data_IF_864298743620
#
_entry.id   IF_864298743620
#
_cell.length_a   1.000
_cell.length_b   1.000
_cell.length_c   1.000
_cell.angle_alpha   90.00
_cell.angle_beta   90.00
_cell.angle_gamma   90.00
#
_symmetry.space_group_name_H-M   'P 1'
#
loop_
_entity.id
_entity.type
_entity.pdbx_description
1 polymer ?
#
# COMPACT_ATOMS: atom_id res chain seq x y z
N UNK A 1 -44.98 11.93 -63.96
CA UNK A 1 -43.55 11.98 -63.39
C UNK A 1 -44.48 11.52 -61.97
N UNK A 2 -45.63 10.58 -61.48
CA UNK A 2 -46.11 10.25 -60.22
C UNK A 2 -46.01 9.04 -60.04
N UNK A 3 -44.83 7.54 -60.48
CA UNK A 3 -45.25 6.22 -60.16
C UNK A 3 -44.38 5.65 -59.65
N UNK A 4 -43.71 6.17 -58.46
CA UNK A 4 -42.68 5.49 -57.68
C UNK A 4 -43.03 5.84 -56.06
N UNK A 5 -44.39 5.73 -55.35
CA UNK A 5 -44.76 5.56 -54.33
C UNK A 5 -44.89 4.58 -53.76
N UNK A 6 -43.97 2.97 -54.47
CA UNK A 6 -43.87 1.74 -54.11
C UNK A 6 -42.74 1.29 -53.89
N UNK A 7 -41.71 1.98 -52.97
CA UNK A 7 -41.26 1.37 -51.84
C UNK A 7 -41.26 1.53 -50.55
N UNK A 8 -43.04 1.67 -50.04
CA UNK A 8 -43.81 1.46 -49.14
C UNK A 8 -43.28 -0.01 -48.61
N UNK A 9 -41.67 -0.04 -48.25
CA UNK A 9 -41.65 -1.53 -47.47
C UNK A 9 -41.39 -0.81 -45.75
N UNK A 10 -42.50 -0.79 -45.15
CA UNK A 10 -43.00 -0.87 -44.10
C UNK A 10 -42.05 -1.20 -43.37
N UNK A 11 -40.73 -1.26 -42.75
CA UNK A 11 -40.28 -1.66 -41.33
C UNK A 11 -40.50 -1.37 -40.75
N UNK A 12 -41.65 -1.80 -40.42
CA UNK A 12 -41.77 -2.34 -38.59
C UNK A 12 -40.63 -2.41 -38.07
N UNK A 13 -40.00 -1.59 -37.40
CA UNK A 13 -38.60 -2.02 -36.21
C UNK A 13 -38.72 -1.30 -34.99
N UNK A 14 -39.96 -0.19 -35.10
CA UNK A 14 -40.14 0.68 -33.70
C UNK A 14 -40.33 0.04 -32.15
N UNK A 15 -39.99 -1.32 -31.87
CA UNK A 15 -39.52 -1.95 -31.03
C UNK A 15 -38.53 -3.01 -30.79
N UNK A 16 -38.11 -3.36 -31.78
CA UNK A 16 -36.75 -4.18 -31.18
C UNK A 16 -35.70 -3.51 -31.44
N UNK A 17 -35.62 -2.31 -32.00
CA UNK A 17 -34.35 -1.10 -32.20
C UNK A 17 -34.10 -0.66 -30.55
N UNK A 18 -34.35 -0.67 -29.85
CA UNK A 18 -34.05 -0.38 -28.34
C UNK A 18 -33.34 -1.19 -27.30
N UNK A 19 -33.54 -2.50 -27.17
CA UNK A 19 -33.01 -3.46 -26.56
C UNK A 19 -31.77 -4.41 -27.39
N UNK A 20 -31.76 -4.44 -28.18
CA UNK A 20 -30.32 -5.08 -28.86
C UNK A 20 -29.34 -3.82 -29.24
N UNK A 21 -29.73 -2.32 -29.28
CA UNK A 21 -28.76 -1.30 -29.51
C UNK A 21 -28.43 -1.24 -27.20
N UNK A 22 -29.31 -0.92 -26.98
CA UNK A 22 -28.58 -0.69 -25.37
C UNK A 22 -27.92 -1.83 -24.87
N UNK A 23 -28.11 -3.46 -25.53
CA UNK A 23 -26.82 -3.87 -25.20
C UNK A 23 -25.89 -4.21 -25.87
N UNK A 24 -25.93 -3.32 -27.43
CA UNK A 24 -24.42 -3.29 -28.08
C UNK A 24 -23.45 -2.01 -27.46
N UNK A 25 -24.26 -1.15 -26.40
CA UNK A 25 -23.96 -0.06 -25.79
C UNK A 25 -23.54 -0.34 -24.90
N UNK A 26 -24.06 -1.50 -23.96
CA UNK A 26 -23.27 -2.59 -22.81
C UNK A 26 -22.41 -2.91 -23.25
N UNK A 27 -22.37 -4.22 -23.72
CA UNK A 27 -20.96 -4.52 -24.52
C UNK A 27 -20.08 -3.44 -24.40
N UNK A 28 -19.75 -2.26 -25.47
CA UNK A 28 -18.60 -1.59 -26.11
C UNK A 28 -17.91 -0.81 -24.61
N UNK A 29 -19.20 -0.31 -23.84
CA UNK A 29 -18.91 0.16 -22.23
C UNK A 29 -18.13 -0.78 -21.24
N UNK A 30 -18.47 -1.97 -21.58
CA UNK A 30 -17.97 -3.20 -20.63
C UNK A 30 -16.45 -3.49 -21.94
N UNK A 31 -16.16 -3.62 -22.59
CA UNK A 31 -15.11 -3.52 -23.33
C UNK A 31 -13.96 -2.55 -22.75
N UNK A 32 -14.38 -1.21 -23.33
CA UNK A 32 -14.12 -0.28 -23.08
C UNK A 32 -13.29 -0.26 -21.64
N UNK A 33 -14.02 -0.20 -20.68
CA UNK A 33 -13.43 -0.56 -18.96
C UNK A 33 -13.07 -1.47 -18.60
N UNK A 34 -13.09 -2.96 -19.59
CA UNK A 34 -12.17 -3.78 -18.89
C UNK A 34 -10.72 -3.51 -19.65
N UNK A 35 -10.89 -2.55 -20.84
CA UNK A 35 -9.53 -2.26 -21.54
C UNK A 35 -8.73 -1.39 -20.49
N UNK A 36 -9.71 -0.68 -19.79
CA UNK A 36 -9.07 0.67 -19.12
C UNK A 36 -8.48 0.10 -17.69
N UNK A 37 -8.94 -1.14 -17.22
CA UNK A 37 -8.71 -1.56 -16.10
C UNK A 37 -7.63 -2.86 -16.30
N UNK A 38 -7.09 -3.16 -17.53
CA UNK A 38 -5.92 -4.09 -17.80
C UNK A 38 -5.08 -2.90 -18.35
N UNK A 39 -5.16 -1.70 -18.93
CA UNK A 39 -4.16 -0.81 -19.07
C UNK A 39 -3.57 -0.56 -17.62
N UNK A 40 -4.05 0.54 -16.68
CA UNK A 40 -4.19 0.33 -15.48
C UNK A 40 -3.45 -0.79 -14.51
N UNK A 41 -4.04 -1.85 -15.39
CA UNK A 41 -3.35 -3.51 -14.59
C UNK A 41 -1.44 -3.11 -15.15
N UNK A 42 -1.32 -2.98 -16.09
CA UNK A 42 -0.15 -3.14 -17.11
C UNK A 42 0.81 -2.18 -16.63
N UNK A 43 0.26 -1.50 -16.09
CA UNK A 43 1.02 0.23 -15.70
C UNK A 43 1.56 0.23 -14.28
N UNK A 44 0.75 -0.36 -13.57
CA UNK A 44 0.59 -0.73 -12.41
C UNK A 44 2.04 -1.93 -11.58
N UNK A 45 1.71 -2.98 -12.64
CA UNK A 45 2.40 -4.24 -12.00
C UNK A 45 4.01 -3.96 -13.12
N UNK A 46 3.97 -2.59 -14.32
CA UNK A 46 5.39 -2.47 -14.58
C UNK A 46 5.97 -1.25 -13.44
N UNK A 47 5.04 -0.69 -12.51
CA UNK A 47 5.53 -0.11 -11.99
C UNK A 47 5.85 0.16 -10.36
N UNK A 48 5.80 -1.50 -10.31
CA UNK A 48 5.69 -2.13 -8.92
C UNK A 48 6.20 -1.78 -7.80
N UNK A 49 7.71 -1.66 -8.43
CA UNK A 49 8.60 -1.18 -7.01
C UNK A 49 7.89 0.47 -6.27
N UNK A 50 7.77 1.12 -7.32
CA UNK A 50 6.99 2.58 -6.96
C UNK A 50 5.54 2.12 -6.02
N UNK A 51 4.86 1.51 -6.20
CA UNK A 51 3.25 1.53 -5.26
C UNK A 51 3.69 0.68 -3.98
N UNK A 52 4.61 -0.38 -3.73
CA UNK A 52 5.25 -0.78 -2.49
C UNK A 52 5.69 -0.04 -1.61
N UNK A 53 6.68 0.90 -2.11
CA UNK A 53 7.08 2.37 -1.59
C UNK A 53 6.07 3.23 -0.98
N UNK A 54 5.28 3.49 -1.81
CA UNK A 54 3.89 3.84 -1.01
C UNK A 54 3.18 3.31 -0.43
N UNK A 55 2.73 2.21 -0.44
CA UNK A 55 2.40 1.45 0.73
C UNK A 55 3.03 1.22 1.97
N UNK A 56 4.95 1.11 1.64
CA UNK A 56 5.55 0.78 3.01
C UNK A 56 5.38 2.08 3.46
N UNK A 57 5.98 3.16 3.49
CA UNK A 57 6.25 4.05 3.23
C UNK A 57 5.16 5.21 5.29
N UNK A 58 4.13 4.67 5.07
CA UNK A 58 3.18 4.96 6.58
C UNK A 58 3.62 4.05 7.28
N UNK A 59 3.99 2.64 6.76
CA UNK A 59 4.06 1.09 7.63
C UNK A 59 5.58 1.56 8.25
N UNK A 60 6.17 2.15 7.62
CA UNK A 60 7.77 2.26 8.16
C UNK A 60 8.17 2.92 9.23
N UNK A 61 7.17 4.47 8.93
CA UNK A 61 7.39 5.37 10.03
C UNK A 61 6.70 4.92 11.59
N UNK A 62 5.73 4.20 11.28
CA UNK A 62 4.85 3.67 12.58
C UNK A 62 5.38 2.59 13.17
N UNK A 63 6.30 1.29 12.14
CA UNK A 63 6.66 0.13 12.98
C UNK A 63 8.14 0.89 13.55
N UNK A 64 8.91 1.90 12.91
CA UNK A 64 10.29 2.28 13.45
C UNK A 64 9.81 2.95 14.33
N UNK A 65 8.50 4.00 14.98
CA UNK A 65 8.18 4.07 16.23
C UNK A 65 7.99 3.27 17.08
N UNK A 66 7.47 2.13 16.75
CA UNK A 66 7.14 1.13 18.06
C UNK A 66 8.34 0.38 18.38
N UNK A 67 9.26 -0.01 17.03
CA UNK A 67 10.47 -0.95 17.59
C UNK A 67 11.02 -0.49 18.23
N UNK A 68 11.41 1.33 18.44
CA UNK A 68 12.02 2.11 19.44
C UNK A 68 11.43 1.90 20.78
N UNK A 69 10.08 1.96 20.83
CA UNK A 69 9.09 1.68 21.93
C UNK A 69 9.53 0.42 22.99
N UNK A 70 9.92 -0.52 22.25
CA UNK A 70 10.32 -1.88 22.81
C UNK A 70 9.11 -2.60 22.80
N UNK A 71 7.84 -2.49 21.57
CA UNK A 71 6.66 -3.00 21.72
C UNK A 71 6.46 -4.14 20.67
N UNK A 72 5.47 -5.06 20.72
CA UNK A 72 5.61 -6.19 19.78
C UNK A 72 6.93 -7.27 20.35
N UNK A 73 6.53 -8.40 19.84
CA UNK A 73 8.04 -9.00 19.02
C UNK A 73 9.27 -8.87 18.52
N UNK A 74 9.24 -7.76 17.42
CA UNK A 74 10.45 -7.35 16.90
C UNK A 74 10.86 -6.05 17.97
N UNK A 75 9.93 -5.67 18.33
CA UNK A 75 10.55 -4.31 19.34
C UNK A 75 11.13 -4.72 20.96
N UNK A 76 10.32 -6.38 21.23
CA UNK A 76 11.52 -7.24 22.17
C UNK A 76 12.66 -7.56 21.97
N UNK A 77 12.91 -7.98 20.45
CA UNK A 77 14.49 -8.73 20.06
C UNK A 77 15.18 -7.33 20.09
N UNK A 78 14.72 -6.09 19.65
CA UNK A 78 15.14 -4.75 19.53
C UNK A 78 15.73 -4.43 20.67
N UNK A 79 15.42 -4.58 21.68
CA UNK A 79 15.10 -3.66 23.14
C UNK A 79 16.36 -4.90 23.97
N UNK A 80 16.42 -5.93 23.50
CA UNK A 80 17.21 -6.94 23.92
C UNK A 80 18.63 -6.79 23.14
N UNK A 81 18.80 -6.11 22.00
CA UNK A 81 19.98 -6.27 21.25
C UNK A 81 20.10 -4.47 21.70
N UNK A 82 20.14 -3.92 22.11
CA UNK A 82 20.17 -2.13 22.50
C UNK A 82 20.78 -2.32 23.92
N UNK A 83 19.70 -2.95 24.85
CA UNK A 83 20.23 -2.88 26.01
C UNK A 83 21.81 -4.32 26.01
N UNK A 84 21.81 -5.08 25.46
CA UNK A 84 23.47 -5.91 25.25
C UNK A 84 24.63 -4.37 24.79
N UNK A 85 24.16 -3.82 23.59
CA UNK A 85 24.96 -2.97 23.63
C UNK A 85 24.99 -1.17 24.36
N UNK A 86 24.15 -1.39 24.67
CA UNK A 86 24.11 0.00 25.92
C UNK A 86 25.11 -0.82 26.92
N UNK A 87 24.99 -1.71 27.85
CA UNK A 87 25.61 -2.23 28.43
C UNK A 87 26.89 -2.52 28.09
N UNK A 88 27.11 -2.97 27.12
CA UNK A 88 28.81 -3.39 26.08
C UNK A 88 29.25 -2.15 26.34
N UNK A 89 28.65 -0.88 26.18
CA UNK A 89 29.62 0.77 26.12
C UNK A 89 29.15 1.29 27.44
N UNK A 90 29.03 0.62 28.04
CA UNK A 90 29.01 1.33 29.91
C UNK A 90 30.26 1.08 30.01
N UNK A 91 30.42 -0.49 30.43
CA UNK A 91 31.30 -1.45 30.49
C UNK A 91 32.70 -1.08 29.96
N UNK A 92 32.89 -0.94 28.30
CA UNK A 92 34.09 -0.20 28.00
C UNK A 92 33.88 1.11 28.51
N UNK A 93 33.28 2.26 28.95
CA UNK A 93 33.22 3.46 29.64
C UNK A 93 34.11 3.27 31.19
N UNK A 94 33.66 2.05 31.91
CA UNK A 94 33.93 1.74 33.14
C UNK A 94 35.51 1.08 33.02
N UNK A 95 35.99 0.40 32.25
CA UNK A 95 36.96 0.02 31.42
C UNK A 95 38.04 1.23 31.70
N UNK A 96 37.86 2.20 30.93
CA UNK A 96 38.21 3.47 30.41
C UNK A 96 38.90 4.24 31.96
N UNK A 97 37.87 4.41 32.34
CA UNK A 97 38.11 4.96 34.05
C UNK A 97 38.88 4.58 34.67
N UNK A 98 39.05 3.19 34.64
CA UNK A 98 39.60 2.31 35.39
C UNK A 98 41.07 2.19 35.04
N UNK A 99 41.17 2.22 34.07
CA UNK A 99 42.75 2.64 33.02
C UNK A 99 43.60 4.18 32.95
N UNK A 100 42.56 4.94 33.67
CA UNK A 100 43.36 6.10 34.04
C UNK A 100 44.06 6.55 34.77
N UNK A 101 44.82 7.06 34.62
CA UNK A 101 46.86 7.45 35.29
C UNK A 101 45.97 7.68 37.01
N UNK A 102 45.10 7.67 37.60
CA UNK A 102 44.66 7.68 38.74
C UNK A 102 44.67 5.95 39.49
N UNK A 103 44.62 5.48 38.63
CA UNK A 103 44.15 3.72 39.32
C UNK A 103 45.33 2.90 39.33
N UNK A 104 45.50 2.41 41.04
CA UNK A 104 46.34 1.43 41.30
C UNK A 104 46.48 -0.21 40.71
N UNK A 105 45.94 -0.36 39.64
CA UNK A 105 46.07 -1.66 39.47
C UNK A 105 46.93 -2.16 38.57
N UNK A 106 47.24 -3.29 39.38
CA UNK A 106 48.65 -4.23 39.42
C UNK A 106 48.48 -4.37 37.43
N UNK A 107 49.21 -5.11 36.97
CA UNK A 107 49.64 -5.22 35.81
C UNK A 107 48.79 -6.38 35.44
N UNK A 108 48.51 -7.08 36.01
CA UNK A 108 47.80 -8.40 35.60
C UNK A 108 46.23 -8.32 35.41
N UNK A 109 45.43 -6.96 36.55
CA UNK A 109 44.39 -6.75 36.26
C UNK A 109 44.41 -6.26 35.01
N UNK A 110 45.21 -5.20 34.59
CA UNK A 110 44.81 -4.47 33.18
C UNK A 110 44.67 -5.69 31.95
N UNK A 111 45.85 -6.42 32.35
CA UNK A 111 46.00 -7.80 31.40
C UNK A 111 44.46 -8.33 31.15
N UNK A 112 43.77 -8.68 31.97
CA UNK A 112 42.82 -9.31 32.14
C UNK A 112 41.13 -8.71 31.76
N UNK A 113 41.21 -7.03 31.70
CA UNK A 113 40.31 -6.27 31.92
C UNK A 113 40.69 -6.33 29.88
N UNK A 114 41.76 -6.14 29.44
CA UNK A 114 41.78 -6.22 28.15
C UNK A 114 41.75 -7.35 27.60
N UNK A 115 41.25 -8.52 28.25
CA UNK A 115 40.95 -9.45 27.71
C UNK A 115 39.44 -10.29 27.79
N UNK A 116 38.85 -9.37 28.56
CA UNK A 116 36.97 -9.32 28.49
C UNK A 116 36.83 -8.38 27.73
N UNK A 117 37.31 -7.48 27.45
CA UNK A 117 36.97 -6.17 26.71
C UNK A 117 37.11 -6.73 25.26
N UNK A 118 38.07 -7.15 24.64
CA UNK A 118 38.29 -8.08 23.18
C UNK A 118 37.34 -9.45 23.16
N UNK A 119 36.54 -10.03 24.35
CA UNK A 119 35.95 -10.68 24.04
C UNK A 119 34.36 -10.22 23.66
N UNK A 120 34.07 -9.09 24.56
CA UNK A 120 32.81 -8.47 24.35
C UNK A 120 33.25 -7.97 23.37
N UNK A 121 33.74 -6.88 22.56
CA UNK A 121 34.18 -6.56 21.39
C UNK A 121 33.87 -7.17 20.14
N UNK A 122 34.24 -8.87 20.43
CA UNK A 122 33.71 -9.93 19.31
C UNK A 122 32.17 -10.35 19.56
N UNK A 123 32.05 -10.78 20.79
CA UNK A 123 30.73 -10.63 20.80
C UNK A 123 29.04 -9.73 20.63
N UNK A 124 29.76 -9.00 20.82
CA UNK A 124 28.89 -7.64 20.09
C UNK A 124 29.17 -7.61 18.57
N UNK A 125 29.89 -7.99 17.86
CA UNK A 125 30.35 -7.52 16.61
C UNK A 125 29.17 -9.13 15.94
N UNK A 126 28.92 -10.04 16.96
CA UNK A 126 27.69 -11.42 16.86
C UNK A 126 26.70 -10.96 16.77
N UNK A 127 25.95 -9.34 17.54
CA UNK A 127 25.21 -9.52 17.71
C UNK A 127 24.62 -8.83 16.47
N UNK A 128 23.28 -9.43 16.03
CA UNK A 128 22.96 -9.39 14.48
C UNK A 128 22.37 -7.73 14.75
N UNK A 129 23.07 -6.77 13.79
CA UNK A 129 22.51 -5.80 13.58
C UNK A 129 21.49 -5.35 14.19
N UNK A 130 20.63 -4.27 14.29
CA UNK A 130 19.16 -3.85 15.14
C UNK A 130 18.50 -3.89 13.66
N UNK A 131 16.93 -4.81 13.74
CA UNK A 131 16.34 -5.47 12.68
C UNK A 131 15.66 -3.55 12.39
N UNK A 132 16.20 -3.03 11.00
CA UNK A 132 15.14 -1.61 10.33
C UNK A 132 13.99 -2.44 10.34
N UNK A 133 13.09 -1.66 10.97
CA UNK A 133 11.66 -1.82 11.25
C UNK A 133 11.15 -1.20 10.16
N UNK A 134 11.94 -1.17 8.77
CA UNK A 134 11.19 -0.64 7.66
C UNK A 134 10.98 -1.76 7.14
N UNK A 135 10.53 -2.86 7.08
CA UNK A 135 10.80 -3.79 5.76
C UNK A 135 9.61 -5.22 6.47
N UNK A 136 8.33 -5.38 6.08
CA UNK A 136 7.58 -6.31 6.71
C UNK A 136 8.34 -7.66 5.95
N UNK A 137 8.94 -8.69 7.33
CA UNK A 137 9.05 -9.80 6.91
C UNK A 137 8.02 -10.89 6.47
N UNK A 138 8.76 -11.45 5.08
CA UNK A 138 8.21 -12.12 4.32
C UNK A 138 8.61 -14.04 4.94
N UNK A 139 7.13 -14.62 5.04
CA UNK A 139 7.42 -16.24 6.17
C UNK A 139 7.86 -17.25 4.87
N UNK A 140 6.92 -16.59 3.67
CA UNK A 140 7.14 -17.70 2.67
C UNK A 140 7.27 -17.16 1.56
N UNK A 141 8.18 -17.89 0.78
CA UNK A 141 8.63 -18.15 -0.87
C UNK A 141 8.12 -17.48 -1.90
N UNK A 142 6.49 -17.77 -1.72
CA UNK A 142 5.54 -17.31 -2.74
C UNK A 142 4.67 -16.30 -2.39
N UNK A 143 4.89 -15.35 -0.87
CA UNK A 143 4.33 -14.60 -0.19
C UNK A 143 4.30 -13.39 -1.20
N UNK A 144 6.13 -12.70 -1.62
CA UNK A 144 6.13 -11.93 -2.18
C UNK A 144 5.01 -11.14 -3.76
N UNK A 145 5.49 -12.99 -4.38
CA UNK A 145 4.72 -12.51 -5.55
C UNK A 145 2.98 -12.53 -5.76
N UNK A 146 2.33 -12.91 -4.74
CA UNK A 146 1.06 -13.04 -4.54
C UNK A 146 1.04 -11.17 -4.19
N UNK A 147 1.72 -10.64 -3.17
CA UNK A 147 1.82 -9.76 -2.66
C UNK A 147 1.53 -8.52 -3.71
N UNK A 148 2.54 -8.53 -4.46
CA UNK A 148 2.87 -8.03 -5.66
C UNK A 148 1.71 -7.66 -6.50
N UNK A 149 1.09 -9.35 -7.19
CA UNK A 149 -0.36 -9.11 -7.66
C UNK A 149 -1.58 -8.63 -7.27
N UNK A 150 -1.75 -8.88 -6.11
CA UNK A 150 -2.72 -8.21 -5.85
C UNK A 150 -2.71 -7.29 -5.71
N UNK A 151 -1.73 -6.39 -4.37
CA UNK A 151 -1.64 -5.11 -4.61
C UNK A 151 -1.51 -4.38 -5.68
N UNK A 152 -1.14 -4.44 -6.98
CA UNK A 152 -0.89 -3.99 -8.20
C UNK A 152 -2.70 -3.86 -9.20
N UNK A 153 -3.15 -4.76 -8.83
CA UNK A 153 -4.72 -5.43 -9.05
C UNK A 153 -5.52 -4.28 -8.41
N UNK A 154 -4.95 -4.33 -7.13
CA UNK A 154 -6.17 -3.21 -6.83
C UNK A 154 -5.98 -1.76 -6.53
N UNK A 155 -4.69 -1.68 -6.99
CA UNK A 155 -4.22 -0.32 -7.55
C UNK A 155 -4.95 -0.15 -8.85
N UNK A 156 -4.86 -0.66 -9.48
CA UNK A 156 -5.41 -0.35 -11.01
C UNK A 156 -7.22 -0.69 -10.71
N UNK A 157 -7.48 -1.37 -10.19
CA UNK A 157 -9.10 -1.42 -9.82
C UNK A 157 -9.39 0.45 -9.14
N UNK A 158 -8.59 0.85 -8.90
CA UNK A 158 -8.48 1.95 -7.55
C UNK A 158 -8.32 3.22 -9.00
N UNK A 159 -7.45 3.12 -9.66
CA UNK A 159 -7.33 4.18 -10.28
C UNK A 159 -8.09 4.14 -11.51
N UNK A 160 -8.76 2.64 -12.32
CA UNK A 160 -9.63 2.31 -12.93
C UNK A 160 -11.16 3.39 -12.29
N UNK A 161 -11.30 2.55 -11.65
CA UNK A 161 -12.66 2.69 -11.29
C UNK A 161 -13.37 4.00 -10.90
N UNK A 162 -12.66 5.69 -11.16
CA UNK A 162 -13.36 6.70 -10.99
C UNK A 162 -14.07 6.72 -12.76
N UNK A 163 -13.29 6.32 -13.33
CA UNK A 163 -13.65 5.71 -15.23
C UNK A 163 -14.47 4.82 -15.40
N UNK A 164 -14.76 3.42 -14.79
CA UNK A 164 -15.35 2.79 -14.72
C UNK A 164 -16.72 2.67 -13.99
N UNK A 165 -17.01 3.48 -12.96
CA UNK A 165 -18.11 4.36 -12.57
C UNK A 165 -18.99 5.33 -13.16
N UNK A 166 -18.29 6.25 -14.18
CA UNK A 166 -18.69 7.05 -15.30
C UNK A 166 -19.15 6.40 -16.37
N UNK A 167 -18.68 5.42 -16.61
CA UNK A 167 -19.33 4.69 -17.89
C UNK A 167 -20.44 3.62 -17.92
N UNK A 168 -20.26 3.25 -16.22
CA UNK A 168 -21.75 2.53 -15.91
C UNK A 168 -22.69 3.13 -15.82
N UNK A 169 -22.66 4.58 -15.27
CA UNK A 169 -23.29 5.24 -15.19
C UNK A 169 -23.84 5.69 -16.20
N UNK A 170 -23.32 6.09 -17.36
CA UNK A 170 -23.21 6.47 -19.02
C UNK A 170 -24.60 5.02 -19.36
N UNK A 171 -24.41 3.73 -18.95
CA UNK A 171 -25.34 3.17 -19.22
C UNK A 171 -26.82 2.88 -18.43
N UNK A 172 -26.77 3.20 -16.94
CA UNK A 172 -28.10 3.95 -16.21
C UNK A 172 -28.37 4.72 -16.33
N UNK A 173 -28.12 5.97 -16.96
CA UNK A 173 -28.93 6.97 -17.42
C UNK A 173 -29.94 6.61 -18.35
N UNK A 174 -29.73 6.15 -19.56
CA UNK A 174 -30.82 5.57 -20.64
C UNK A 174 -32.22 5.01 -19.78
N UNK A 175 -31.85 4.42 -18.62
CA UNK A 175 -33.10 3.24 -18.24
C UNK A 175 -33.77 4.32 -17.24
N UNK A 176 -33.03 5.42 -16.57
CA UNK A 176 -33.72 6.63 -16.01
C UNK A 176 -35.09 7.65 -16.60
N UNK A 177 -36.14 7.56 -16.31
CA UNK A 177 -37.01 9.38 -16.93
C UNK A 177 -36.87 10.27 -17.10
N UNK A 178 -36.55 10.78 -18.31
CA UNK A 178 -36.37 11.90 -18.76
C UNK A 178 -36.31 13.10 -18.09
N UNK A 179 -37.18 13.55 -17.12
CA UNK A 179 -37.79 14.86 -16.28
C UNK A 179 -36.36 14.12 -15.07
N UNK A 180 -36.18 13.09 -14.62
CA UNK A 180 -34.61 13.02 -13.57
C UNK A 180 -33.30 12.98 -13.72
N UNK A 181 -33.07 12.80 -15.36
CA UNK A 181 -31.73 12.67 -15.68
C UNK A 181 -31.45 13.95 -15.47
N UNK A 182 -31.51 15.41 -15.60
CA UNK A 182 -31.51 16.69 -15.71
C UNK A 182 -30.83 17.11 -14.27
N UNK A 183 -31.39 16.46 -12.91
CA UNK A 183 -31.12 16.79 -11.71
C UNK A 183 -29.79 15.62 -11.34
N UNK A 184 -29.62 14.64 -11.78
CA UNK A 184 -28.61 13.75 -11.29
C UNK A 184 -27.02 13.55 -12.36
N UNK A 185 -27.66 14.76 -13.05
CA UNK A 185 -25.95 14.85 -13.35
C UNK A 185 -24.72 15.26 -13.00
N UNK A 186 -25.26 16.56 -12.41
CA UNK A 186 -24.16 17.30 -10.82
C UNK A 186 -23.91 16.04 -10.04
N UNK A 187 -24.42 15.79 -9.84
CA UNK A 187 -24.32 14.48 -8.61
C UNK A 187 -23.19 13.81 -9.25
N UNK A 188 -23.17 13.15 -10.49
CA UNK A 188 -22.98 12.23 -10.76
C UNK A 188 -21.29 12.30 -11.32
N UNK A 189 -21.30 13.80 -11.67
CA UNK A 189 -19.81 14.37 -12.05
C UNK A 189 -19.36 14.59 -10.47
N UNK A 190 -19.84 14.76 -9.29
CA UNK A 190 -19.22 14.23 -7.96
C UNK A 190 -18.69 13.00 -7.46
N UNK A 191 -19.17 11.74 -8.30
CA UNK A 191 -18.67 10.69 -8.02
C UNK A 191 -17.46 10.36 -8.12
N UNK A 192 -16.86 10.53 -9.19
CA UNK A 192 -14.79 10.59 -9.08
C UNK A 192 -14.33 11.49 -8.07
N UNK A 193 -14.93 12.69 -7.83
CA UNK A 193 -14.48 13.34 -7.01
C UNK A 193 -14.63 12.83 -5.74
N UNK A 194 -15.50 12.58 -5.32
CA UNK A 194 -15.62 11.77 -3.87
C UNK A 194 -15.23 10.52 -3.38
N UNK A 195 -14.71 9.86 -4.86
CA UNK A 195 -13.86 8.47 -5.01
C UNK A 195 -12.62 9.10 -4.09
N UNK A 196 -12.46 9.39 -5.44
CA UNK A 196 -10.74 10.69 -5.14
C UNK A 196 -10.60 10.86 -3.38
N UNK A 197 -11.23 11.76 -2.99
CA UNK A 197 -12.04 12.07 -1.49
C UNK A 197 -11.64 10.95 -0.69
N UNK A 198 -12.18 10.05 -1.05
CA UNK A 198 -12.44 8.81 -0.38
C UNK A 198 -10.97 7.67 -0.40
N UNK A 199 -11.09 7.85 -1.68
CA UNK A 199 -9.13 7.18 -1.84
C UNK A 199 -7.90 8.08 -0.83
N UNK A 200 -8.04 9.29 -0.86
CA UNK A 200 -7.16 10.08 -0.21
C UNK A 200 -7.46 10.18 2.09
N UNK A 201 -9.00 9.84 2.05
CA UNK A 201 -8.96 9.85 3.15
C UNK A 201 -8.67 8.09 3.89
N UNK A 202 -9.16 7.35 2.83
CA UNK A 202 -8.52 6.07 3.68
C UNK A 202 -6.74 5.96 4.09
N UNK A 203 -6.16 6.65 2.89
CA UNK A 203 -4.46 6.96 2.78
C UNK A 203 -4.35 7.56 4.21
N UNK A 204 -4.86 8.69 4.38
CA UNK A 204 -4.47 9.75 5.23
C UNK A 204 -5.16 9.45 6.47
N UNK A 205 -6.13 9.27 6.76
CA UNK A 205 -6.78 8.94 7.95
C UNK A 205 -7.01 7.00 8.43
N UNK A 206 -7.89 6.69 7.50
CA UNK A 206 -8.02 5.48 7.96
C UNK A 206 -6.91 4.61 8.50
N UNK A 207 -6.08 4.18 7.60
CA UNK A 207 -4.82 3.51 7.69
C UNK A 207 -4.14 3.85 8.63
N UNK A 208 -3.54 5.08 9.34
CA UNK A 208 -2.73 5.24 10.44
C UNK A 208 -3.86 4.96 12.05
N UNK A 209 -4.93 5.11 11.94
CA UNK A 209 -6.14 4.84 12.67
C UNK A 209 -6.03 3.04 13.00
N UNK A 210 -6.39 2.68 12.02
CA UNK A 210 -6.09 1.02 11.82
C UNK A 210 -4.73 0.36 12.32
N UNK A 211 -3.62 1.21 12.04
CA UNK A 211 -2.80 1.07 12.47
C UNK A 211 -2.50 0.68 13.98
N UNK A 212 -2.76 2.06 15.00
CA UNK A 212 -2.59 2.14 15.94
C UNK A 212 -4.04 1.38 16.63
N UNK A 213 -4.55 0.38 15.90
CA UNK A 213 -5.78 -0.23 17.02
C UNK A 213 -5.58 -1.29 17.08
N UNK A 214 -5.11 -1.59 15.49
CA UNK A 214 -4.14 -3.16 15.59
C UNK A 214 -2.99 -3.70 16.87
N UNK A 215 -2.17 -2.41 16.85
CA UNK A 215 -0.92 -2.55 17.81
C UNK A 215 -1.00 -2.09 19.50
N UNK A 216 -2.56 -2.08 19.96
CA UNK A 216 -2.76 -1.86 21.24
C UNK A 216 -3.93 -2.36 21.47
#
# INVERSE_FOLDING_TARGET
>A
MRAIRTALQTVRHDEQLSVVGHLDELRTRLIASLAVIAVAFGVCFWQNHRLLHLIDRPLAHQTQEQVHAGHGPLGATYAVSQSARDVALQLHSVVGVLDGPASRLAPEGKAALARVQRRIERDIGRLSAPPAGDLPVTLGIGEPFTTTVTVSFVFALILALPFVLFQLYGFLVPALDPRGQRQIVPLVMSIPFLFLAGVLFGYFVVLPAAVRFFQN
#
